data_IF_159337980103
#
_entry.id   IF_159337980103
#
_cell.length_a   1.000
_cell.length_b   1.000
_cell.length_c   1.000
_cell.angle_alpha   90.00
_cell.angle_beta   90.00
_cell.angle_gamma   90.00
#
_symmetry.space_group_name_H-M   'P 1'
#
loop_
_entity.id
_entity.type
_entity.pdbx_description
1 polymer ?
#
# COMPACT_ATOMS: atom_id res chain seq x y z
N UNK A 1 -38.29 -4.75 29.44
CA UNK A 1 -37.96 -3.23 28.64
C UNK A 1 -36.46 -3.25 28.60
N UNK A 2 -36.05 -4.69 28.42
CA UNK A 2 -34.70 -4.96 28.45
C UNK A 2 -33.26 -5.33 27.19
N UNK A 3 -34.45 -5.82 25.73
CA UNK A 3 -34.26 -6.13 24.51
C UNK A 3 -33.66 -5.16 23.85
N UNK A 4 -34.04 -4.06 24.13
CA UNK A 4 -33.33 -2.64 23.19
C UNK A 4 -31.14 -2.45 23.11
N UNK A 5 -31.30 -2.65 24.28
CA UNK A 5 -29.35 -2.37 24.33
C UNK A 5 -28.66 -3.47 23.67
N UNK A 6 -28.66 -4.56 23.48
CA UNK A 6 -28.00 -5.75 23.06
C UNK A 6 -28.05 -5.47 21.77
N UNK A 7 -29.02 -4.91 20.65
CA UNK A 7 -28.65 -5.21 19.60
C UNK A 7 -28.27 -3.74 18.74
N UNK A 8 -28.10 -2.54 19.63
CA UNK A 8 -27.58 -1.12 19.10
C UNK A 8 -25.76 -1.34 18.96
N UNK A 9 -25.56 -2.32 20.57
CA UNK A 9 -23.89 -2.67 20.60
C UNK A 9 -23.47 -3.74 19.29
N UNK A 10 -24.39 -4.55 19.18
CA UNK A 10 -23.83 -5.52 17.88
C UNK A 10 -23.29 -4.48 16.19
N UNK A 11 -24.52 -3.54 16.43
CA UNK A 11 -24.38 -2.96 15.07
C UNK A 11 -23.17 -1.98 14.97
N UNK A 12 -22.62 -1.85 16.24
CA UNK A 12 -21.05 -0.74 16.25
C UNK A 12 -19.92 -2.10 16.19
N UNK A 13 -20.14 -2.95 16.19
CA UNK A 13 -19.09 -3.73 16.57
C UNK A 13 -18.81 -3.97 14.66
N UNK A 14 -17.75 -3.38 14.29
CA UNK A 14 -17.04 -3.43 12.66
C UNK A 14 -17.08 -4.93 12.54
N UNK A 15 -17.50 -5.29 11.53
CA UNK A 15 -18.03 -6.67 10.97
C UNK A 15 -16.36 -7.19 10.79
N UNK A 16 -15.86 -8.44 11.41
CA UNK A 16 -14.52 -8.70 11.77
C UNK A 16 -14.25 -9.25 9.88
N UNK A 17 -13.44 -8.26 9.54
CA UNK A 17 -13.33 -9.17 8.14
C UNK A 17 -12.96 -10.33 7.59
N UNK A 18 -13.00 -11.12 6.79
CA UNK A 18 -12.35 -12.34 6.73
C UNK A 18 -11.15 -12.15 6.03
N UNK A 19 -10.63 -12.83 6.28
CA UNK A 19 -8.77 -12.92 6.36
C UNK A 19 -8.77 -12.94 4.53
N UNK A 20 -9.16 -13.73 3.77
CA UNK A 20 -9.59 -13.81 2.21
C UNK A 20 -10.17 -11.48 1.87
N UNK A 21 -10.78 -11.25 2.50
CA UNK A 21 -11.14 -9.85 1.95
C UNK A 21 -10.04 -8.95 2.36
N UNK A 22 -9.33 -9.18 3.57
CA UNK A 22 -8.02 -8.42 3.73
C UNK A 22 -6.92 -8.91 2.87
N UNK A 23 -6.61 -9.60 2.70
CA UNK A 23 -5.58 -10.06 1.95
C UNK A 23 -5.97 -9.54 0.30
N UNK A 24 -7.12 -9.32 -0.45
CA UNK A 24 -7.55 -8.58 -1.60
C UNK A 24 -7.13 -7.39 -1.44
N UNK A 25 -7.43 -6.80 -0.24
CA UNK A 25 -7.64 -5.27 -0.16
C UNK A 25 -5.85 -4.97 -0.12
N UNK A 26 -5.13 -5.91 0.51
CA UNK A 26 -4.04 -5.29 0.23
C UNK A 26 -3.22 -5.41 -1.03
N UNK A 27 -3.45 -6.88 -1.63
CA UNK A 27 -2.98 -6.57 -2.92
C UNK A 27 -3.89 -5.80 -4.16
N UNK A 28 -5.16 -5.16 -3.68
CA UNK A 28 -5.66 -4.22 -4.58
C UNK A 28 -5.01 -2.82 -3.89
N UNK A 29 -4.49 -2.53 -3.02
CA UNK A 29 -3.68 -0.83 -2.42
C UNK A 29 -2.12 -1.37 -3.10
N UNK A 30 -1.54 -2.55 -2.97
CA UNK A 30 0.03 -2.76 -3.66
C UNK A 30 -0.13 -2.38 -5.31
N UNK A 31 -1.22 -3.00 -5.84
CA UNK A 31 -1.66 -3.02 -7.69
C UNK A 31 -1.77 -1.47 -7.76
N UNK A 32 -2.59 -0.83 -7.07
CA UNK A 32 -2.70 0.88 -7.29
C UNK A 32 -1.72 1.65 -6.83
N UNK A 33 -0.88 1.27 -5.67
CA UNK A 33 0.44 2.01 -5.96
C UNK A 33 1.50 2.03 -6.86
N UNK A 34 1.58 0.44 -7.70
CA UNK A 34 2.25 0.24 -9.01
C UNK A 34 1.32 0.83 -9.76
N UNK A 35 0.09 1.65 -10.37
CA UNK A 35 -0.58 2.06 -11.24
C UNK A 35 0.20 3.49 -10.95
N UNK A 36 0.10 4.04 -9.58
CA UNK A 36 0.21 5.24 -9.36
C UNK A 36 1.71 5.70 -9.86
N UNK A 37 2.98 4.73 -9.53
CA UNK A 37 4.44 5.24 -10.14
C UNK A 37 4.30 5.14 -11.43
N UNK A 38 3.23 4.87 -12.25
CA UNK A 38 3.49 5.39 -13.67
C UNK A 38 3.07 6.65 -14.50
N UNK A 39 1.97 7.15 -13.29
CA UNK A 39 1.97 8.82 -13.56
C UNK A 39 2.88 9.36 -12.64
N UNK A 40 3.60 9.55 -13.90
CA UNK A 40 4.71 10.51 -13.39
C UNK A 40 5.28 11.75 -13.96
N UNK A 41 5.75 12.55 -13.21
CA UNK A 41 5.92 13.93 -13.76
C UNK A 41 7.77 14.15 -13.86
N UNK A 42 8.29 14.21 -15.02
CA UNK A 42 9.63 13.81 -15.08
C UNK A 42 10.64 15.02 -14.39
N UNK A 43 11.25 14.69 -13.61
CA UNK A 43 11.95 15.36 -12.71
C UNK A 43 13.50 14.63 -12.13
N UNK A 44 14.70 15.62 -12.14
CA UNK A 44 15.46 14.42 -11.86
C UNK A 44 16.01 15.29 -10.29
N UNK A 45 16.63 14.52 -9.43
CA UNK A 45 17.26 12.86 -10.02
C UNK A 45 16.30 12.45 -9.60
N UNK A 46 14.84 12.34 -9.09
CA UNK A 46 14.17 11.68 -8.67
C UNK A 46 12.39 12.31 -9.11
N UNK A 47 11.77 11.48 -10.05
CA UNK A 47 10.79 11.98 -10.20
C UNK A 47 9.30 12.22 -9.00
N UNK A 48 8.98 12.80 -9.72
CA UNK A 48 7.21 13.19 -8.26
C UNK A 48 6.56 12.09 -9.19
N UNK A 49 5.69 11.00 -8.82
CA UNK A 49 4.82 10.25 -8.66
C UNK A 49 3.59 10.32 -8.09
N UNK A 50 2.69 9.73 -7.77
CA UNK A 50 1.10 9.52 -7.52
C UNK A 50 1.44 8.02 -6.24
N UNK A 51 2.71 7.45 -6.62
CA UNK A 51 2.91 6.70 -5.93
C UNK A 51 2.64 6.31 -4.27
N UNK A 52 3.57 7.75 -3.71
CA UNK A 52 3.40 8.61 -2.34
C UNK A 52 1.84 8.41 -1.89
N UNK A 53 0.99 9.20 -2.76
CA UNK A 53 -0.57 9.36 -2.14
C UNK A 53 -1.06 7.95 -2.18
N UNK A 54 -0.66 6.85 -2.94
CA UNK A 54 -1.40 5.42 -2.58
C UNK A 54 -0.58 5.01 -1.20
N UNK A 55 0.65 5.55 -1.19
CA UNK A 55 1.30 4.44 0.01
C UNK A 55 0.61 5.31 1.44
N UNK A 56 0.10 6.65 1.38
CA UNK A 56 -0.64 6.67 2.55
C UNK A 56 -2.09 6.62 2.44
N UNK A 57 -2.53 6.77 1.52
CA UNK A 57 -3.57 6.17 1.42
C UNK A 57 -3.96 4.69 1.88
N UNK A 58 -2.61 3.72 1.87
CA UNK A 58 -2.95 2.22 2.23
C UNK A 58 -2.74 2.21 3.20
N UNK A 59 -2.13 2.89 4.55
CA UNK A 59 -1.87 3.21 5.90
C UNK A 59 -3.26 3.75 6.45
N UNK A 60 -3.65 4.98 5.90
CA UNK A 60 -5.43 5.75 5.96
C UNK A 60 -6.05 4.44 5.95
N UNK A 61 -6.57 3.49 5.07
CA UNK A 61 -7.27 2.99 4.82
C UNK A 61 -7.59 1.57 5.35
N UNK A 62 -6.71 0.86 5.28
CA UNK A 62 -5.95 -0.90 5.71
C UNK A 62 -5.54 -0.53 7.01
N UNK A 63 -5.12 0.71 8.20
CA UNK A 63 -4.75 0.74 9.33
C UNK A 63 -3.05 0.42 9.08
N UNK A 64 -2.31 0.69 10.23
CA UNK A 64 -1.15 0.54 10.38
C UNK A 64 -0.28 -1.23 9.85
N UNK A 65 -1.12 -1.75 10.05
CA UNK A 65 -0.85 -3.23 10.18
C UNK A 65 -1.13 -4.00 8.49
N UNK A 66 -2.13 -3.41 8.49
CA UNK A 66 -2.48 -4.13 6.89
C UNK A 66 -1.94 -3.12 5.80
N UNK A 67 -1.63 -1.90 6.05
CA UNK A 67 -1.22 -0.56 5.36
C UNK A 67 0.57 -1.02 4.69
N UNK A 68 1.31 -1.55 6.37
CA UNK A 68 2.69 -2.02 5.94
C UNK A 68 2.68 -3.16 5.09
N UNK A 69 1.85 -4.46 4.95
CA UNK A 69 1.77 -5.38 4.40
C UNK A 69 1.63 -5.20 3.18
N UNK A 70 0.65 -4.54 2.72
CA UNK A 70 0.14 -3.80 1.29
C UNK A 70 1.73 -3.34 0.49
N UNK A 71 2.29 -2.56 1.61
CA UNK A 71 3.84 -1.95 0.68
C UNK A 71 4.89 -2.72 0.68
N UNK A 72 4.76 -3.96 1.68
CA UNK A 72 5.70 -5.05 1.85
C UNK A 72 5.40 -5.54 0.01
N UNK A 73 4.55 -6.20 -0.11
CA UNK A 73 3.94 -6.86 -1.10
C UNK A 73 4.36 -6.22 -2.47
N UNK A 74 3.91 -4.66 -2.51
CA UNK A 74 4.77 -3.85 -3.55
C UNK A 74 6.10 -4.10 -3.81
N UNK A 75 6.90 -3.69 -2.47
CA UNK A 75 8.22 -3.96 -2.84
C UNK A 75 8.71 -5.10 -3.38
N UNK A 76 8.13 -6.11 -2.33
CA UNK A 76 8.66 -7.87 -2.92
C UNK A 76 8.06 -7.72 -4.15
N UNK A 77 7.20 -7.58 -4.74
CA UNK A 77 7.23 -8.06 -6.44
C UNK A 77 7.56 -6.97 -7.25
N UNK A 78 8.40 -5.77 -6.45
CA UNK A 78 9.52 -4.84 -7.66
C UNK A 78 10.76 -6.08 -7.31
N UNK A 79 11.28 -6.85 -6.45
CA UNK A 79 12.80 -7.01 -5.79
C UNK A 79 12.81 -8.45 -6.82
N UNK A 80 11.01 -9.00 -6.93
CA UNK A 80 10.96 -10.60 -7.78
C UNK A 80 11.13 -9.87 -9.09
N UNK A 81 11.16 -8.73 -9.72
CA UNK A 81 11.21 -8.18 -11.22
C UNK A 81 10.08 -8.18 -12.10
N UNK A 82 9.62 -7.82 -11.44
CA UNK A 82 8.14 -6.87 -11.79
C UNK A 82 8.36 -5.55 -11.70
N UNK A 83 8.04 -4.85 -12.95
CA UNK A 83 8.29 -3.60 -13.25
C UNK A 83 7.50 -2.40 -12.83
N UNK A 84 7.15 -2.72 -11.22
CA UNK A 84 6.25 -1.41 -10.72
C UNK A 84 7.10 -0.87 -9.91
N UNK A 85 8.20 -0.51 -10.29
CA UNK A 85 8.59 1.28 -9.68
C UNK A 85 8.60 2.52 -10.73
N UNK A 86 8.99 3.18 -10.63
CA UNK A 86 8.77 4.65 -11.54
C UNK A 86 9.26 4.48 -12.34
N UNK A 87 9.95 4.98 -13.24
CA UNK A 87 10.07 4.85 -15.28
C UNK A 87 10.13 3.41 -15.29
N UNK A 88 9.56 2.53 -14.59
CA UNK A 88 9.03 0.67 -14.70
C UNK A 88 10.49 0.52 -14.24
N UNK A 89 11.11 0.42 -13.55
CA UNK A 89 12.42 0.32 -12.72
C UNK A 89 11.62 -1.16 -11.89
N UNK A 90 12.95 -2.16 -11.71
CA UNK A 90 12.41 -3.20 -10.72
C UNK A 90 13.99 -3.87 -10.07
N UNK A 91 14.18 -4.89 -9.45
CA UNK A 91 15.13 -5.66 -8.62
C UNK A 91 15.80 -4.87 -7.83
N UNK A 92 16.47 -5.06 -7.15
CA UNK A 92 17.28 -4.85 -6.05
C UNK A 92 18.47 -3.36 -5.99
N UNK A 93 18.80 -3.29 -7.85
CA UNK A 93 19.31 -2.10 -8.16
C UNK A 93 18.77 -0.99 -7.49
N UNK A 94 17.25 -1.01 -7.72
CA UNK A 94 16.26 0.83 -7.64
C UNK A 94 16.47 0.86 -6.21
N UNK A 95 17.01 -0.11 -4.91
CA UNK A 95 17.06 0.00 -3.82
C UNK A 95 18.57 1.13 -3.16
N UNK A 96 19.58 0.79 -3.87
CA UNK A 96 21.15 1.46 -4.41
C UNK A 96 20.88 2.85 -4.55
N UNK A 97 19.74 3.23 -5.72
CA UNK A 97 19.77 4.27 -6.51
C UNK A 97 19.26 5.44 -5.40
N UNK A 98 18.64 6.63 -6.22
CA UNK A 98 17.95 7.84 -5.72
C UNK A 98 16.91 7.59 -4.93
N UNK A 99 16.36 6.48 -5.85
CA UNK A 99 14.36 6.38 -5.44
C UNK A 99 14.44 5.57 -4.13
N UNK A 100 15.46 4.77 -3.72
CA UNK A 100 15.98 4.04 -2.59
C UNK A 100 14.97 3.62 -1.37
N UNK A 101 15.60 5.17 -0.84
CA UNK A 101 15.27 5.74 0.09
C UNK A 101 13.79 5.67 0.15
N UNK A 102 13.22 6.43 -0.57
CA UNK A 102 11.51 6.41 -0.67
C UNK A 102 10.86 4.97 -0.54
N UNK A 103 10.96 3.54 -1.30
CA UNK A 103 10.90 2.95 -1.61
C UNK A 103 10.84 1.90 0.08
N UNK A 104 12.11 1.85 0.30
CA UNK A 104 12.09 1.37 2.07
C UNK A 104 11.44 1.85 2.81
N UNK A 105 11.29 3.67 2.90
CA UNK A 105 10.29 4.21 3.66
C UNK A 105 8.54 4.13 3.87
N UNK A 106 8.29 2.73 2.71
CA UNK A 106 6.82 2.73 2.48
C UNK A 106 6.11 1.94 3.12
N UNK A 107 6.25 0.71 3.74
CA UNK A 107 6.15 0.06 4.76
C UNK A 107 5.80 1.21 6.31
N UNK A 108 6.36 2.51 6.44
CA UNK A 108 6.51 2.94 7.63
C UNK A 108 5.90 4.03 7.73
N UNK A 109 5.30 4.86 6.19
CA UNK A 109 4.37 5.67 6.20
C UNK A 109 3.17 5.62 6.61
#
# INVERSE_FOLDING_TARGET
MEASGNVLSKSLVRPEQSVMTQLLWIALFAATTAIGARVEIPHQPVPYTLQTMFVILSGAFLGARNGAMSQAVYLISGVLGAPVFSMGGFGLAWFLGPTGGYLLSFPIA
#
